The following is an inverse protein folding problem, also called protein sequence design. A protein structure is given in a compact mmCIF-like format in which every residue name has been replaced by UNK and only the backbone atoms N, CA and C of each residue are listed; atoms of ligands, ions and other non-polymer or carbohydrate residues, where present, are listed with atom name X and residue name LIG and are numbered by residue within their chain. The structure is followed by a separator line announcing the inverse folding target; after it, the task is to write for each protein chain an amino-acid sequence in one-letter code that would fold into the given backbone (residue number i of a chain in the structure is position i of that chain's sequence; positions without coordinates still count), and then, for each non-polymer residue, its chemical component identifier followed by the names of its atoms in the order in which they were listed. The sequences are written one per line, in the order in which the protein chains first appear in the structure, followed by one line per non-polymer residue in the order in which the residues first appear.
data_IF_545453320948
#
_entry.id   IF_545453320948
#
_cell.length_a   1.000
_cell.length_b   1.000
_cell.length_c   1.000
_cell.angle_alpha   90.00
_cell.angle_beta   90.00
_cell.angle_gamma   90.00
#
_symmetry.space_group_name_H-M   'P 1'
#
loop_
_entity.id
_entity.type
_entity.pdbx_description
1 polymer ?
#
# COMPACT_ATOMS: atom_id res chain seq x y z
N UNK A 1 18.85 20.77 20.47
CA UNK A 1 18.03 20.33 19.88
C UNK A 1 16.39 19.90 20.29
N UNK A 2 15.30 20.77 20.05
CA UNK A 2 14.25 21.11 20.51
C UNK A 2 13.64 19.72 20.07
N UNK A 3 12.54 19.63 20.84
CA UNK A 3 11.43 18.45 20.54
C UNK A 3 10.92 18.52 19.40
N UNK A 4 10.55 18.25 18.56
CA UNK A 4 9.84 18.58 17.09
C UNK A 4 8.40 18.84 18.02
N UNK A 5 7.39 19.75 18.26
CA UNK A 5 6.09 19.38 18.27
C UNK A 5 5.45 18.21 17.73
N UNK A 6 5.16 17.59 18.65
CA UNK A 6 4.20 16.38 18.45
C UNK A 6 2.82 17.07 18.55
N UNK A 7 2.63 17.38 17.71
CA UNK A 7 1.07 17.57 17.47
C UNK A 7 0.21 16.42 16.76
N UNK A 8 -0.64 15.68 17.89
CA UNK A 8 -1.36 14.43 17.88
C UNK A 8 -2.20 14.59 16.19
N UNK A 9 -1.85 13.86 15.39
CA UNK A 9 -2.94 13.43 14.04
C UNK A 9 -3.87 12.75 14.69
N UNK A 10 -5.06 14.11 14.72
CA UNK A 10 -6.41 13.06 15.31
C UNK A 10 -7.01 11.79 14.72
N UNK A 11 -6.91 11.20 13.38
CA UNK A 11 -6.61 10.37 12.82
C UNK A 11 -6.31 8.84 12.99
N UNK A 12 -4.66 9.29 13.04
CA UNK A 12 -4.26 7.88 13.44
C UNK A 12 -4.23 7.48 14.77
N UNK A 13 -4.66 8.68 15.65
CA UNK A 13 -4.60 8.04 17.23
C UNK A 13 -5.61 7.24 17.42
N UNK A 14 -6.54 7.92 16.80
CA UNK A 14 -8.15 7.37 16.77
C UNK A 14 -8.56 6.19 16.09
N UNK A 15 -7.54 5.61 15.10
CA UNK A 15 -7.71 4.62 14.24
C UNK A 15 -7.11 3.61 15.14
N UNK A 16 -5.86 3.63 15.45
CA UNK A 16 -4.76 2.51 16.38
C UNK A 16 -5.86 2.37 17.53
N UNK A 17 -6.42 3.46 18.06
CA UNK A 17 -7.63 2.72 19.57
C UNK A 17 -8.69 2.20 19.21
N UNK A 18 -8.87 2.26 17.85
CA UNK A 18 -10.15 1.39 17.10
C UNK A 18 -9.79 0.06 17.09
N UNK A 19 -8.68 0.15 16.26
CA UNK A 19 -7.96 -1.37 16.11
C UNK A 19 -7.08 -2.20 16.91
N UNK A 20 -7.02 -1.07 17.93
CA UNK A 20 -6.58 -1.85 19.75
C UNK A 20 -7.86 -1.93 20.08
N UNK A 21 -8.53 -1.72 20.33
CA UNK A 21 -10.19 -2.01 21.07
C UNK A 21 -11.20 -3.44 19.83
N UNK A 22 -10.91 -3.16 18.71
CA UNK A 22 -11.24 -4.45 18.39
C UNK A 22 -10.37 -5.87 18.50
N UNK A 23 -9.25 -5.50 18.45
CA UNK A 23 -8.12 -6.67 18.98
C UNK A 23 -8.19 -7.03 20.34
N UNK A 24 -9.06 -6.42 21.50
CA UNK A 24 -9.16 -6.54 22.75
C UNK A 24 -8.48 -6.63 23.43
N UNK A 25 -7.51 -5.86 23.21
CA UNK A 25 -6.19 -5.76 23.44
C UNK A 25 -6.27 -4.42 25.11
N UNK A 26 -5.26 -4.13 26.38
CA UNK A 26 -5.14 -3.57 27.57
C UNK A 26 -5.40 -2.26 26.75
N UNK A 27 -6.66 -1.25 27.31
CA UNK A 27 -6.29 -0.12 26.97
C UNK A 27 -5.31 0.89 27.59
N UNK A 28 -4.52 0.55 28.86
CA UNK A 28 -3.55 1.09 29.29
C UNK A 28 -2.86 1.25 28.88
N UNK A 29 -2.73 0.57 27.87
CA UNK A 29 -1.40 0.21 26.69
C UNK A 29 -0.95 1.65 25.80
N UNK A 30 -2.54 2.07 25.49
CA UNK A 30 -2.79 2.90 24.12
C UNK A 30 -1.34 4.27 25.00
N UNK A 31 -1.69 4.53 26.19
CA UNK A 31 -0.68 6.03 26.75
C UNK A 31 0.90 5.45 26.12
N UNK A 32 0.77 4.27 25.88
CA UNK A 32 2.79 4.22 25.48
C UNK A 32 2.74 4.05 23.98
N UNK A 33 1.66 4.78 23.42
CA UNK A 33 1.86 4.80 21.73
C UNK A 33 1.74 6.83 21.28
N UNK A 34 3.46 6.83 20.56
CA UNK A 34 2.94 8.14 19.77
C UNK A 34 3.15 8.14 18.48
N UNK A 35 1.55 8.35 18.02
CA UNK A 35 1.55 8.58 16.87
C UNK A 35 0.70 10.17 16.15
N UNK A 36 2.05 10.45 15.92
CA UNK A 36 2.31 12.24 15.65
C UNK A 36 2.46 12.55 14.02
N UNK A 37 2.40 13.82 13.65
CA UNK A 37 2.87 14.00 12.23
C UNK A 37 1.93 14.50 11.46
N UNK A 38 2.55 15.61 10.40
CA UNK A 38 2.29 15.94 9.62
C UNK A 38 1.18 15.59 8.36
N UNK A 39 0.43 15.99 7.70
CA UNK A 39 -0.27 15.81 6.64
C UNK A 39 -0.25 16.55 5.57
N UNK A 40 -0.87 15.85 4.01
CA UNK A 40 -0.60 15.13 3.34
C UNK A 40 0.63 14.28 3.43
N UNK A 41 1.04 12.51 3.25
CA UNK A 41 2.30 12.48 3.24
C UNK A 41 2.92 11.80 1.75
N UNK A 42 1.41 11.32 0.94
CA UNK A 42 1.13 10.35 -0.43
C UNK A 42 -0.03 11.73 -0.94
N UNK A 43 0.02 11.23 -2.42
CA UNK A 43 -0.40 11.88 -3.10
C UNK A 43 -1.45 10.78 -3.49
N UNK A 44 -2.40 10.23 -2.47
CA UNK A 44 -3.84 9.21 -2.35
C UNK A 44 -5.11 9.76 -2.46
N UNK A 45 -6.22 9.49 -3.24
CA UNK A 45 -7.05 9.60 -2.77
C UNK A 45 -7.76 9.11 -1.98
N UNK A 46 -6.71 7.79 -0.90
CA UNK A 46 -7.42 7.50 0.31
C UNK A 46 -6.34 8.16 1.20
N UNK A 47 -6.87 8.07 2.72
CA UNK A 47 -5.72 8.41 3.74
C UNK A 47 -4.68 7.04 4.07
N UNK A 48 -4.26 6.77 3.17
CA UNK A 48 -3.09 6.16 2.92
C UNK A 48 -2.39 6.36 4.18
N UNK A 49 -1.69 7.28 4.71
CA UNK A 49 -1.09 7.95 5.72
C UNK A 49 -1.13 7.42 7.18
N UNK A 50 -2.31 7.48 7.16
CA UNK A 50 -3.25 7.15 8.82
C UNK A 50 -3.73 5.61 8.57
N UNK A 51 -3.90 5.07 7.66
CA UNK A 51 -4.23 3.50 7.43
C UNK A 51 -2.47 2.74 7.80
N UNK A 52 -1.82 3.16 7.05
CA UNK A 52 -0.44 2.88 7.39
C UNK A 52 0.25 2.96 8.51
N UNK A 53 0.44 4.47 9.48
CA UNK A 53 0.73 4.76 10.59
C UNK A 53 -0.05 4.07 11.78
N UNK A 54 -1.20 3.99 11.63
CA UNK A 54 -1.98 3.50 12.97
C UNK A 54 -2.05 1.71 12.87
N UNK A 55 -1.35 1.59 11.42
CA UNK A 55 -1.71 -0.36 11.81
C UNK A 55 -0.17 -0.71 12.05
N UNK A 56 0.99 0.54 11.57
CA UNK A 56 2.61 0.00 12.73
C UNK A 56 2.87 0.37 13.31
N UNK A 57 1.86 1.45 13.81
CA UNK A 57 1.65 2.02 15.48
C UNK A 57 1.31 0.99 16.27
N UNK A 58 -0.40 0.29 16.09
CA UNK A 58 -0.63 -0.75 17.11
C UNK A 58 0.13 -1.70 16.57
N UNK A 59 0.89 -2.24 15.80
CA UNK A 59 1.60 -3.30 15.60
C UNK A 59 2.56 -3.34 16.19
N UNK A 60 3.75 -2.05 16.49
CA UNK A 60 4.36 -1.92 17.61
C UNK A 60 4.53 -1.65 18.78
N UNK A 61 3.21 -1.45 18.56
CA UNK A 61 2.53 -1.23 20.67
C UNK A 61 2.43 -2.59 20.88
N UNK A 62 1.60 -3.53 19.97
CA UNK A 62 1.28 -4.76 20.74
C UNK A 62 2.66 -5.99 20.69
N UNK A 63 4.17 -5.17 19.97
CA UNK A 63 5.14 -5.96 20.48
C UNK A 63 5.80 -5.65 21.49
N UNK A 64 5.33 -4.15 22.38
CA UNK A 64 5.73 -3.50 23.13
C UNK A 64 4.88 -4.13 24.57
N UNK A 65 4.03 -4.56 23.79
CA UNK A 65 2.93 -5.45 25.37
C UNK A 65 3.77 -6.74 25.17
N UNK A 66 3.83 -7.26 24.54
CA UNK A 66 4.45 -8.61 24.99
C UNK A 66 6.11 -8.71 25.55
N UNK A 67 6.56 -7.97 25.01
CA UNK A 67 7.77 -7.35 25.96
C UNK A 67 7.17 -6.81 27.53
N UNK A 68 6.33 -6.70 27.85
CA UNK A 68 6.07 -5.87 29.27
C UNK A 68 5.50 -7.25 29.93
N UNK A 69 4.66 -8.25 29.00
CA UNK A 69 4.02 -9.44 29.83
C UNK A 69 5.68 -10.63 30.02
N UNK A 70 6.24 -10.34 29.18
CA UNK A 70 7.88 -10.56 29.76
C UNK A 70 8.86 -10.98 30.71
N UNK A 71 8.47 -9.29 30.84
CA UNK A 71 9.97 -8.21 31.64
C UNK A 71 9.17 -7.92 32.74
N UNK A 72 8.08 -7.28 32.92
CA UNK A 72 7.43 -6.21 33.48
C UNK A 72 7.70 -4.89 33.18
N UNK A 73 8.52 -4.79 32.26
CA UNK A 73 9.05 -3.44 31.67
C UNK A 73 8.10 -2.83 30.59
N UNK A 74 7.61 -1.85 30.44
CA UNK A 74 6.60 -0.71 30.17
C UNK A 74 8.03 -0.16 28.82
N UNK A 75 7.64 0.49 27.55
CA UNK A 75 8.21 1.26 26.70
C UNK A 75 7.35 1.75 25.52
N UNK A 76 7.94 3.31 25.39
CA UNK A 76 7.31 4.44 24.68
C UNK A 76 7.41 3.80 23.35
N UNK A 77 6.77 3.88 22.33
CA UNK A 77 6.37 3.41 20.98
C UNK A 77 6.48 4.86 20.35
N UNK A 78 7.24 4.88 19.46
CA UNK A 78 7.13 6.09 18.42
C UNK A 78 7.15 5.76 17.20
N UNK A 79 6.15 5.57 16.16
CA UNK A 79 6.29 5.44 14.71
C UNK A 79 5.90 6.76 13.90
N UNK A 80 7.03 6.82 12.68
CA UNK A 80 7.29 7.96 11.94
C UNK A 80 6.26 7.75 11.03
N UNK A 81 5.08 8.98 11.00
CA UNK A 81 4.35 9.12 10.27
C UNK A 81 4.98 8.94 8.90
N UNK A 82 5.90 9.51 8.18
CA UNK A 82 6.31 9.42 6.89
C UNK A 82 7.14 7.95 6.38
N UNK A 83 7.52 7.94 7.43
CA UNK A 83 8.56 6.23 7.42
C UNK A 83 7.35 5.55 6.77
N UNK A 84 6.26 5.26 7.89
CA UNK A 84 5.55 4.42 7.74
C UNK A 84 4.57 4.50 6.63
N UNK A 85 4.23 5.99 5.80
CA UNK A 85 3.62 5.88 4.60
C UNK A 85 4.73 5.17 3.45
N UNK A 86 6.10 5.75 3.57
CA UNK A 86 7.34 5.18 2.70
C UNK A 86 7.40 3.47 2.68
N UNK A 87 7.10 2.61 3.68
CA UNK A 87 7.33 1.34 4.07
C UNK A 87 6.20 0.83 3.21
N UNK A 88 5.14 1.56 2.92
CA UNK A 88 3.97 0.46 2.56
C UNK A 88 4.13 0.97 0.94
N UNK A 89 5.29 1.57 0.11
CA UNK A 89 5.58 2.26 -1.17
C UNK A 89 5.98 0.29 -1.66
N UNK A 90 6.64 -0.19 -0.96
CA UNK A 90 7.22 -1.82 -1.53
C UNK A 90 8.75 -1.54 -2.26
N UNK A 91 9.23 -0.15 -2.53
CA UNK A 91 10.47 0.42 -2.53
C UNK A 91 11.65 -0.79 -2.30
N UNK A 92 12.33 -0.82 -3.40
CA UNK A 92 13.70 -1.86 -2.61
C UNK A 92 14.54 -1.34 -3.86
N UNK A 93 16.00 -1.63 -3.59
CA UNK A 93 17.07 -1.59 -4.51
C UNK A 93 18.30 -2.94 -4.38
N UNK A 94 18.21 -3.69 -5.30
CA UNK A 94 19.75 -4.52 -5.43
C UNK A 94 20.82 -3.80 -5.74
N UNK A 95 21.93 -4.17 -5.13
CA UNK A 95 23.01 -3.26 -5.63
C UNK A 95 22.98 -1.84 -5.98
N UNK A 96 21.61 -1.06 -5.35
CA UNK A 96 21.57 0.07 -6.48
C UNK A 96 20.55 0.49 -7.22
N UNK A 97 20.35 -1.04 -7.35
CA UNK A 97 19.41 -0.40 -8.63
C UNK A 97 18.45 -1.17 -8.70
N UNK A 98 16.61 -0.28 -8.94
CA UNK A 98 15.34 -0.74 -9.02
C UNK A 98 15.59 -1.72 -9.62
N UNK A 99 14.81 -2.80 -9.74
CA UNK A 99 13.69 -3.99 -10.81
C UNK A 99 12.63 -3.25 -11.05
N UNK A 100 12.75 -3.47 -12.54
CA UNK A 100 11.66 -3.90 -13.27
C UNK A 100 10.29 -4.62 -12.91
N UNK A 101 9.40 -4.25 -11.92
CA UNK A 101 8.94 -5.20 -11.34
C UNK A 101 7.38 -5.57 -12.71
N UNK A 102 7.04 -4.84 -13.45
CA UNK A 102 6.08 -5.01 -14.20
C UNK A 102 6.23 -5.33 -15.25
N UNK A 103 5.39 -6.46 -15.56
CA UNK A 103 5.57 -6.69 -17.21
C UNK A 103 5.00 -4.88 -18.49
N UNK A 104 5.14 -4.58 -19.45
CA UNK A 104 5.05 -3.80 -20.06
C UNK A 104 3.68 -3.67 -20.28
N UNK A 105 2.91 -4.83 -20.51
CA UNK A 105 1.55 -5.55 -20.68
C UNK A 105 0.63 -5.42 -19.52
N UNK A 106 1.35 -5.58 -18.31
CA UNK A 106 0.29 -5.30 -16.61
C UNK A 106 0.25 -3.99 -16.51
N UNK A 107 -1.09 -3.62 -15.66
CA UNK A 107 -1.90 -2.17 -15.98
C UNK A 107 -3.12 -1.94 -16.37
N UNK A 108 -3.78 -0.84 -15.95
CA UNK A 108 -4.85 -0.32 -16.50
C UNK A 108 -5.11 0.04 -17.89
N UNK A 109 -6.04 -0.44 -18.35
CA UNK A 109 -6.03 0.43 -20.25
C UNK A 109 -7.37 0.61 -20.20
N UNK A 110 -7.71 1.55 -21.47
CA UNK A 110 -9.04 1.69 -21.28
C UNK A 110 -9.59 0.74 -22.48
N UNK A 111 -10.99 0.56 -22.01
CA UNK A 111 -11.55 -0.34 -22.97
C UNK A 111 -13.15 -0.16 -23.38
N UNK A 112 -14.08 -0.59 -24.45
CA UNK A 112 -15.10 -0.69 -24.31
C UNK A 112 -15.67 1.04 -24.90
N UNK A 113 -14.89 1.19 -25.76
CA UNK A 113 -15.00 3.29 -26.45
C UNK A 113 -15.71 2.74 -27.64
N UNK A 114 -15.16 1.80 -28.45
CA UNK A 114 -15.84 1.06 -29.72
C UNK A 114 -17.35 0.41 -29.06
N UNK A 115 -17.46 -0.01 -28.35
CA UNK A 115 -18.86 -1.13 -27.93
C UNK A 115 -19.81 0.01 -27.41
N UNK A 116 -19.12 1.76 -26.82
CA UNK A 116 -20.26 2.45 -26.49
C UNK A 116 -20.38 2.13 -24.88
N UNK A 117 -19.57 1.44 -24.37
CA UNK A 117 -19.48 1.55 -23.07
C UNK A 117 -17.96 1.44 -22.54
N UNK A 118 -17.61 2.73 -22.31
CA UNK A 118 -15.81 3.23 -21.96
C UNK A 118 -15.72 2.93 -20.60
N UNK A 119 -14.94 1.94 -20.29
CA UNK A 119 -14.50 1.51 -19.15
C UNK A 119 -12.70 1.34 -18.89
N UNK A 120 -12.36 0.52 -17.41
CA UNK A 120 -11.28 0.31 -17.76
C UNK A 120 -11.31 -0.93 -17.16
N UNK A 121 -10.10 -2.02 -17.81
CA UNK A 121 -9.54 -3.61 -17.16
C UNK A 121 -8.38 -3.41 -16.85
N UNK A 122 -8.26 -4.26 -15.93
CA UNK A 122 -6.66 -4.29 -15.58
C UNK A 122 -5.85 -5.47 -15.90
N UNK A 123 -4.52 -5.54 -16.68
CA UNK A 123 -4.28 -6.62 -16.89
C UNK A 123 -3.20 -6.90 -15.47
N UNK A 124 -3.23 -8.48 -15.47
CA UNK A 124 -1.97 -8.93 -14.51
C UNK A 124 -1.09 -9.81 -14.95
N UNK A 125 -0.12 -9.11 -15.86
CA UNK A 125 0.60 -10.04 -16.99
C UNK A 125 2.31 -10.21 -16.83
N UNK A 126 2.25 -9.89 -15.50
CA UNK A 126 4.08 -10.13 -14.50
C UNK A 126 4.78 -11.72 -15.40
N UNK A 127 3.82 -12.80 -15.37
CA UNK A 127 4.48 -13.70 -15.47
C UNK A 127 3.76 -14.34 -16.92
N UNK A 128 4.83 -14.85 -17.98
CA UNK A 128 4.95 -15.26 -18.91
C UNK A 128 3.72 -16.04 -19.74
N UNK A 129 3.36 -16.74 -18.51
CA UNK A 129 2.01 -17.58 -19.18
C UNK A 129 0.60 -16.63 -18.95
N UNK A 130 0.64 -16.26 -17.50
CA UNK A 130 -0.46 -15.13 -17.62
C UNK A 130 -0.17 -13.96 -18.96
N UNK A 131 0.77 -13.51 -19.41
CA UNK A 131 1.06 -12.95 -20.16
C UNK A 131 0.54 -13.61 -21.80
N UNK A 132 0.95 -14.64 -21.81
CA UNK A 132 0.21 -15.22 -23.18
C UNK A 132 -1.03 -15.92 -22.77
N UNK A 133 -1.30 -15.70 -21.91
CA UNK A 133 -3.24 -16.58 -21.55
C UNK A 133 -3.64 -14.78 -21.67
N UNK A 134 -3.51 -13.93 -21.69
CA UNK A 134 -4.38 -12.71 -21.93
C UNK A 134 -4.43 -11.98 -23.22
N UNK A 135 -3.07 -12.31 -23.94
CA UNK A 135 -2.82 -12.17 -25.20
C UNK A 135 -3.60 -13.18 -25.84
N UNK A 136 -3.52 -14.17 -25.77
CA UNK A 136 -4.98 -15.62 -26.49
C UNK A 136 -5.85 -14.86 -26.49
N UNK A 137 -6.77 -14.73 -25.50
CA UNK A 137 -7.64 -14.06 -24.87
C UNK A 137 -8.43 -12.70 -26.06
N UNK A 138 -6.95 -11.63 -26.05
CA UNK A 138 -6.88 -10.48 -26.80
C UNK A 138 -7.18 -10.90 -28.38
N UNK A 139 -6.62 -12.20 -28.63
CA UNK A 139 -6.25 -12.17 -30.06
C UNK A 139 -4.89 -11.69 -30.44
N UNK A 140 -4.44 -11.78 -29.79
CA UNK A 140 -2.87 -10.66 -30.43
C UNK A 140 -1.44 -12.07 -29.91
N UNK A 141 -0.63 -11.76 -30.73
CA UNK A 141 0.72 -13.02 -30.35
C UNK A 141 1.05 -13.21 -29.26
N UNK A 142 1.24 -14.31 -28.78
CA UNK A 142 2.08 -14.56 -27.29
C UNK A 142 3.47 -14.20 -27.42
N UNK A 143 3.92 -14.34 -26.38
CA UNK A 143 5.46 -13.61 -26.02
C UNK A 143 5.71 -12.44 -26.05
N UNK A 144 7.23 -12.18 -26.42
CA UNK A 144 7.36 -10.70 -25.70
C UNK A 144 7.44 -9.53 -26.52
N UNK A 145 7.05 -9.63 -28.36
CA UNK A 145 6.66 -9.54 -29.09
C UNK A 145 5.39 -7.89 -28.91
N UNK A 146 4.53 -8.61 -28.04
CA UNK A 146 3.50 -7.93 -28.32
C UNK A 146 3.39 -6.27 -27.54
N UNK A 147 3.07 -5.44 -28.13
CA UNK A 147 2.93 -3.56 -27.01
C UNK A 147 2.26 -3.46 -26.37
N UNK A 148 2.19 -2.63 -25.22
CA UNK A 148 0.93 -2.32 -24.80
C UNK A 148 -0.08 -1.50 -25.71
N UNK A 149 0.27 -1.00 -26.85
CA UNK A 149 -0.45 -0.33 -27.66
C UNK A 149 -1.32 -1.30 -28.75
N UNK A 150 -0.96 -2.12 -28.91
CA UNK A 150 -1.82 -3.48 -29.57
C UNK A 150 -2.50 -3.84 -28.61
N UNK A 151 -2.15 -4.14 -27.39
CA UNK A 151 -2.96 -4.29 -26.51
C UNK A 151 -4.33 -3.59 -25.88
N UNK A 152 -3.93 -1.91 -26.16
CA UNK A 152 -4.92 -0.79 -26.10
C UNK A 152 -5.76 -1.33 -27.14
N UNK A 153 -5.28 -1.13 -27.90
CA UNK A 153 -6.46 -1.21 -29.43
C UNK A 153 -6.84 -2.20 -29.70
N UNK A 154 -6.95 -3.81 -28.97
CA UNK A 154 -7.61 -5.26 -29.43
C UNK A 154 -8.77 -4.85 -28.01
N UNK A 155 -8.45 -3.49 -26.69
CA UNK A 155 -9.18 -3.77 -25.54
C UNK A 155 -10.85 -2.80 -25.96
N UNK A 156 -10.28 -1.85 -27.58
CA UNK A 156 -11.53 -0.89 -27.62
C UNK A 156 -12.99 -1.33 -27.80
N UNK A 157 -12.92 -2.34 -28.11
CA UNK A 157 -14.70 -3.51 -28.75
C UNK A 157 -15.14 -4.70 -27.51
N UNK A 158 -14.00 -4.22 -26.41
CA UNK A 158 -14.81 -5.41 -25.06
C UNK A 158 -15.55 -4.60 -24.89
N UNK A 159 -16.35 -4.92 -24.47
CA UNK A 159 -17.77 -4.93 -23.15
C UNK A 159 -18.03 -5.53 -21.86
#
# INVERSE_FOLDING_TARGET
MTPADHVPDAPAAAALAALWQLAGLPAEALAHAEVGGRQPVLPSSFDVATAAHASLGAAALAAAELWHLRTGQRQQVAVGRAHAAMECTGHFALDGRVPALWDKLSGLYPCGAAAGTPGFVRIHANFAHHRDGALRLLGLPTGDGTTREQGTAALKGWS
#
